data_IF_151307417744
#
_entry.id   IF_151307417744
#
_cell.length_a   1.000
_cell.length_b   1.000
_cell.length_c   1.000
_cell.angle_alpha   90.00
_cell.angle_beta   90.00
_cell.angle_gamma   90.00
#
_symmetry.space_group_name_H-M   'P 1'
#
loop_
_entity.id
_entity.type
_entity.pdbx_description
1 polymer ?
#
# COMPACT_ATOMS: atom_id res chain seq x y z
N UNK A 1 16.69 24.62 31.46
CA UNK A 1 17.40 25.58 31.23
C UNK A 1 19.07 25.27 32.22
N UNK A 2 20.03 24.45 31.41
CA UNK A 2 21.38 25.34 32.13
C UNK A 2 21.79 26.24 30.68
N UNK A 3 22.53 27.28 30.79
CA UNK A 3 23.49 27.63 30.23
C UNK A 3 24.86 27.47 30.26
N UNK A 4 25.34 26.57 28.96
CA UNK A 4 26.87 26.83 29.17
C UNK A 4 27.59 27.24 28.55
N UNK A 5 28.25 28.25 29.62
CA UNK A 5 29.15 29.26 28.69
C UNK A 5 30.11 28.63 28.24
N UNK A 6 30.23 29.43 26.81
CA UNK A 6 31.47 29.18 26.08
C UNK A 6 32.68 29.35 26.91
N UNK A 7 34.19 29.15 26.25
CA UNK A 7 35.69 29.59 26.35
C UNK A 7 35.81 30.75 26.66
N UNK A 8 36.18 31.19 27.53
CA UNK A 8 36.85 32.66 27.82
C UNK A 8 37.69 33.02 26.59
N UNK A 9 37.82 34.40 26.10
CA UNK A 9 39.04 34.96 25.27
C UNK A 9 40.47 35.12 25.94
N UNK A 10 40.74 34.42 26.37
CA UNK A 10 42.10 33.99 26.64
C UNK A 10 42.49 32.61 26.29
N UNK A 11 42.16 31.79 25.72
CA UNK A 11 41.95 30.13 24.88
C UNK A 11 42.44 30.81 23.54
N UNK A 12 42.60 32.01 22.81
CA UNK A 12 42.27 32.12 21.40
C UNK A 12 44.39 32.22 21.11
N UNK A 13 44.73 32.23 22.09
CA UNK A 13 46.21 32.75 21.61
C UNK A 13 47.47 31.58 21.27
N UNK A 14 46.63 30.45 21.20
CA UNK A 14 47.68 29.19 21.42
C UNK A 14 48.33 28.95 19.67
N UNK A 15 47.67 29.68 18.63
CA UNK A 15 48.35 29.31 17.17
C UNK A 15 48.51 30.33 16.76
N UNK A 16 49.62 30.99 17.05
CA UNK A 16 50.39 31.49 16.23
C UNK A 16 52.07 32.30 17.23
N UNK A 17 53.19 31.62 17.06
CA UNK A 17 54.40 32.08 17.09
C UNK A 17 54.94 31.77 15.67
N UNK A 18 55.10 32.40 14.71
CA UNK A 18 56.14 33.37 14.94
C UNK A 18 55.92 34.81 13.85
N UNK A 19 55.96 36.00 13.89
CA UNK A 19 56.53 36.71 12.83
C UNK A 19 55.33 37.64 13.08
N UNK A 20 56.19 39.31 13.85
CA UNK A 20 55.15 40.58 13.73
C UNK A 20 54.21 40.71 14.66
N UNK A 21 54.65 41.57 15.73
CA UNK A 21 53.54 42.27 16.80
C UNK A 21 52.76 43.71 16.00
N UNK A 22 52.34 43.77 15.31
CA UNK A 22 51.52 45.08 14.74
C UNK A 22 50.34 44.41 14.10
N UNK A 23 49.45 45.12 14.52
CA UNK A 23 48.00 45.00 14.31
C UNK A 23 46.78 43.97 14.92
N UNK A 24 46.73 43.44 15.90
CA UNK A 24 45.48 42.72 16.64
C UNK A 24 44.34 43.21 16.88
N UNK A 25 44.48 44.56 17.27
CA UNK A 25 43.21 44.97 17.40
C UNK A 25 41.70 45.48 16.40
N UNK A 26 42.38 45.72 15.37
CA UNK A 26 41.77 46.23 13.57
C UNK A 26 41.35 44.81 13.28
N UNK A 27 42.06 43.67 13.25
CA UNK A 27 42.02 42.50 12.30
C UNK A 27 40.75 41.55 12.96
N UNK A 28 40.60 41.75 14.41
CA UNK A 28 39.94 41.06 15.37
C UNK A 28 38.39 41.67 15.13
N UNK A 29 37.86 42.71 14.86
CA UNK A 29 37.09 43.45 14.65
C UNK A 29 36.09 43.52 12.70
N UNK A 30 36.97 43.48 12.21
CA UNK A 30 36.56 42.67 10.88
C UNK A 30 36.33 40.83 10.52
N UNK A 31 37.35 40.22 11.49
CA UNK A 31 37.33 39.16 11.17
C UNK A 31 36.25 38.49 11.90
N UNK A 32 35.82 38.97 13.27
CA UNK A 32 34.98 38.62 14.06
C UNK A 32 33.51 38.64 13.53
N UNK A 33 33.18 39.53 12.47
CA UNK A 33 31.76 39.17 12.41
C UNK A 33 31.20 37.98 10.85
N UNK A 34 32.45 37.73 10.51
CA UNK A 34 32.72 36.88 9.24
C UNK A 34 33.32 35.28 9.87
N UNK A 35 33.94 35.37 11.30
CA UNK A 35 34.03 33.99 12.08
C UNK A 35 32.75 33.77 12.89
N UNK A 36 32.11 34.48 13.17
CA UNK A 36 30.86 34.70 13.94
C UNK A 36 29.15 34.27 12.59
N UNK A 37 29.48 34.70 11.68
CA UNK A 37 28.65 34.10 10.34
C UNK A 37 28.83 32.70 10.26
N UNK A 38 30.02 31.94 10.09
CA UNK A 38 30.25 31.44 10.02
C UNK A 38 29.94 30.24 11.21
N UNK A 39 30.43 30.55 12.45
CA UNK A 39 30.06 29.60 13.89
C UNK A 39 28.20 29.83 13.48
N UNK A 40 27.82 30.69 13.77
CA UNK A 40 26.44 30.39 13.49
C UNK A 40 25.50 30.08 12.54
N UNK A 41 26.62 29.81 11.19
CA UNK A 41 25.51 28.69 10.03
C UNK A 41 26.36 26.98 10.30
N UNK A 42 27.12 27.10 10.92
CA UNK A 42 28.06 26.01 11.61
C UNK A 42 27.13 25.16 12.45
N UNK A 43 26.00 26.27 13.73
CA UNK A 43 25.40 26.47 14.46
C UNK A 43 23.94 26.25 14.09
N UNK A 44 23.39 26.42 13.04
CA UNK A 44 22.30 26.28 12.28
C UNK A 44 21.52 24.70 13.19
N UNK A 45 20.69 24.98 13.69
CA UNK A 45 20.07 23.35 14.22
C UNK A 45 20.43 22.63 12.84
N UNK A 46 21.05 21.36 13.14
CA UNK A 46 20.91 20.41 11.72
C UNK A 46 19.48 20.46 11.26
N UNK A 47 19.33 20.70 10.21
CA UNK A 47 17.68 20.60 9.47
C UNK A 47 16.92 19.59 9.78
N UNK A 48 15.37 20.54 10.66
CA UNK A 48 15.01 18.73 11.19
C UNK A 48 14.42 18.18 10.18
N UNK A 49 15.35 16.64 10.36
CA UNK A 49 14.79 15.47 9.39
C UNK A 49 13.41 15.69 9.86
N UNK A 50 12.80 16.32 8.68
CA UNK A 50 11.30 16.18 8.59
C UNK A 50 10.72 15.29 7.71
N UNK A 51 9.80 14.89 8.07
CA UNK A 51 9.32 13.87 7.10
C UNK A 51 8.10 14.80 6.16
N UNK A 52 8.42 14.39 5.19
CA UNK A 52 8.05 15.20 3.77
C UNK A 52 6.42 14.87 3.51
N UNK A 53 6.21 13.85 3.82
CA UNK A 53 4.92 13.03 3.34
C UNK A 53 4.16 13.17 4.49
N UNK A 54 4.32 13.74 5.61
CA UNK A 54 3.39 13.69 7.25
C UNK A 54 2.56 14.89 7.07
N UNK A 55 1.37 14.26 7.31
CA UNK A 55 0.03 15.25 6.97
C UNK A 55 -0.16 15.42 5.56
N UNK A 56 -0.04 14.71 4.10
CA UNK A 56 -0.29 14.85 3.30
C UNK A 56 -1.66 14.16 2.44
N UNK A 57 -2.29 13.20 3.52
CA UNK A 57 -3.49 13.06 3.61
C UNK A 57 -4.63 14.36 3.74
N UNK A 58 -5.61 14.12 2.68
CA UNK A 58 -6.22 15.17 1.88
C UNK A 58 -7.17 15.05 3.76
N UNK A 59 -7.39 16.54 4.31
CA UNK A 59 -8.49 16.79 5.31
C UNK A 59 -9.97 16.65 4.91
N UNK A 60 -10.95 15.84 6.12
CA UNK A 60 -12.21 16.06 5.84
C UNK A 60 -12.57 17.27 4.45
N UNK A 61 -13.49 17.59 3.58
CA UNK A 61 -14.29 18.02 2.93
C UNK A 61 -13.07 18.36 1.97
N UNK A 62 -12.07 17.97 1.31
CA UNK A 62 -11.39 18.08 0.22
C UNK A 62 -11.54 17.62 -0.74
N UNK A 63 -12.94 16.64 -0.62
CA UNK A 63 -13.30 15.87 -2.14
C UNK A 63 -12.59 14.60 -2.26
N UNK A 64 -12.57 14.04 -0.92
CA UNK A 64 -11.82 12.82 -0.91
C UNK A 64 -12.85 11.80 0.35
N UNK A 65 -13.77 12.47 0.52
CA UNK A 65 -14.66 11.60 1.58
C UNK A 65 -15.67 10.66 1.04
N UNK A 66 -15.73 9.61 1.65
CA UNK A 66 -16.90 8.86 1.31
C UNK A 66 -18.13 9.38 0.85
N UNK A 67 -18.68 8.67 -0.22
CA UNK A 67 -20.25 8.99 -0.49
C UNK A 67 -21.17 8.39 -1.16
N UNK A 68 -22.24 8.55 -0.87
CA UNK A 68 -23.58 7.72 -1.32
C UNK A 68 -22.98 7.23 -2.76
N UNK A 69 -23.60 5.84 -3.48
CA UNK A 69 -22.45 5.72 -4.65
C UNK A 69 -22.99 6.11 -5.86
N UNK A 70 -24.88 6.46 -5.57
CA UNK A 70 -26.07 6.60 -6.09
C UNK A 70 -26.29 7.71 -5.28
N UNK A 71 -27.19 8.74 -5.96
CA UNK A 71 -27.46 10.10 -5.80
C UNK A 71 -28.59 10.50 -6.78
N UNK A 72 -29.66 10.83 -5.95
CA UNK A 72 -30.95 10.92 -7.06
C UNK A 72 -31.28 9.54 -8.33
N UNK A 73 -31.04 8.54 -8.14
CA UNK A 73 -30.80 7.60 -9.17
C UNK A 73 -29.71 7.61 -10.14
N UNK A 74 -28.82 8.86 -9.97
CA UNK A 74 -27.20 9.44 -10.68
C UNK A 74 -26.08 8.45 -10.02
N UNK A 75 -25.52 7.50 -10.79
CA UNK A 75 -24.05 6.93 -10.45
C UNK A 75 -23.13 7.98 -10.16
N UNK A 76 -23.31 8.07 -8.77
CA UNK A 76 -21.80 8.98 -8.65
C UNK A 76 -20.22 8.65 -8.15
N UNK A 77 -20.24 6.65 -7.60
CA UNK A 77 -19.14 6.67 -8.06
C UNK A 77 -18.20 6.38 -9.28
N UNK A 78 -17.35 6.34 -8.95
CA UNK A 78 -15.96 6.07 -9.88
C UNK A 78 -16.01 4.30 -10.31
N UNK A 79 -15.54 3.65 -10.72
CA UNK A 79 -15.34 2.00 -10.43
C UNK A 79 -14.67 2.12 -8.62
N UNK A 80 -15.10 0.53 -8.25
CA UNK A 80 -14.43 0.56 -6.99
C UNK A 80 -14.19 -0.85 -7.35
N UNK A 81 -12.88 -0.89 -5.49
CA UNK A 81 -12.58 -2.56 -5.75
C UNK A 81 -12.55 -3.02 -4.62
N UNK A 82 -12.43 -4.10 -5.01
CA UNK A 82 -12.65 -5.00 -4.06
C UNK A 82 -13.84 -6.00 -4.62
N UNK A 83 -13.95 -5.96 -6.63
CA UNK A 83 -15.17 -7.00 -7.03
C UNK A 83 -14.25 -8.10 -7.57
N UNK A 84 -14.99 -8.94 -8.22
CA UNK A 84 -14.61 -9.83 -9.37
C UNK A 84 -13.42 -10.26 -9.90
N UNK A 85 -11.98 -10.58 -9.47
CA UNK A 85 -10.86 -10.92 -10.58
C UNK A 85 -10.87 -12.17 -10.98
N UNK A 86 -12.02 -13.04 -11.30
CA UNK A 86 -11.66 -14.14 -12.20
C UNK A 86 -11.25 -14.37 -13.39
N UNK A 87 -10.89 -15.13 -13.66
CA UNK A 87 -10.64 -15.17 -15.23
C UNK A 87 -12.09 -15.76 -16.00
N UNK A 88 -11.97 -14.20 -17.39
CA UNK A 88 -13.47 -14.59 -17.61
C UNK A 88 -14.93 -13.80 -17.35
N UNK A 89 -14.37 -13.72 -16.32
CA UNK A 89 -15.67 -12.59 -15.49
C UNK A 89 -15.58 -10.97 -16.20
N UNK A 90 -16.68 -11.07 -16.92
CA UNK A 90 -17.06 -9.60 -17.67
C UNK A 90 -18.35 -9.08 -17.06
N UNK A 91 -18.93 -9.51 -15.78
CA UNK A 91 -20.29 -8.72 -16.04
C UNK A 91 -19.67 -7.43 -15.17
N UNK A 92 -18.86 -6.91 -14.59
CA UNK A 92 -18.72 -5.95 -14.38
C UNK A 92 -19.04 -4.46 -15.29
N UNK A 93 -19.91 -3.92 -15.31
CA UNK A 93 -20.58 -2.33 -16.22
C UNK A 93 -20.52 -1.20 -16.40
N UNK A 94 -19.25 -0.84 -15.25
CA UNK A 94 -19.04 0.24 -14.94
C UNK A 94 -17.96 0.95 -15.10
N UNK A 95 -18.59 2.11 -15.98
CA UNK A 95 -17.27 3.27 -16.45
C UNK A 95 -18.23 4.65 -16.65
N UNK A 96 -17.56 5.52 -16.48
CA UNK A 96 -18.00 6.58 -15.84
C UNK A 96 -18.01 7.61 -17.42
N UNK A 97 -19.31 7.42 -17.62
CA UNK A 97 -19.75 8.01 -19.28
C UNK A 97 -19.29 9.48 -19.27
N UNK A 98 -19.03 9.21 -21.05
CA UNK A 98 -18.14 9.69 -21.76
C UNK A 98 -15.79 10.07 -21.17
N UNK A 99 -15.42 9.06 -20.27
CA UNK A 99 -14.30 8.84 -19.90
C UNK A 99 -13.50 7.59 -20.73
N UNK A 100 -14.20 7.22 -22.09
CA UNK A 100 -13.67 5.98 -23.03
C UNK A 100 -11.88 5.77 -22.86
N UNK A 101 -11.46 7.04 -23.03
CA UNK A 101 -10.13 6.67 -23.47
C UNK A 101 -9.13 7.28 -22.14
N UNK A 102 -9.25 7.70 -20.96
CA UNK A 102 -8.85 7.98 -19.53
C UNK A 102 -8.55 7.05 -18.35
N UNK A 103 -10.11 6.11 -18.68
CA UNK A 103 -9.63 5.23 -17.68
C UNK A 103 -9.13 3.62 -17.82
N UNK A 104 -7.81 3.69 -18.46
CA UNK A 104 -7.27 2.18 -18.57
C UNK A 104 -6.22 1.98 -17.33
N UNK A 105 -6.15 1.36 -17.21
CA UNK A 105 -4.83 0.37 -15.75
C UNK A 105 -4.15 0.32 -16.21
N UNK A 106 -2.56 0.88 -15.04
CA UNK A 106 -1.40 0.32 -15.78
C UNK A 106 -1.24 -1.19 -16.18
N UNK A 107 -0.84 -1.41 -17.38
CA UNK A 107 -1.22 -2.75 -17.76
C UNK A 107 1.16 -2.87 -17.80
N UNK A 108 1.83 -2.17 -17.95
CA UNK A 108 3.05 -2.77 -17.24
C UNK A 108 3.25 -3.08 -15.88
N UNK A 109 4.62 -3.27 -15.26
CA UNK A 109 4.79 -3.52 -13.64
C UNK A 109 4.44 -2.23 -13.40
N UNK A 110 3.89 -2.28 -12.10
CA UNK A 110 3.90 -0.39 -11.30
C UNK A 110 5.36 0.00 -11.29
N UNK A 111 6.50 -0.38 -10.86
CA UNK A 111 8.06 -0.43 -11.26
C UNK A 111 7.63 0.43 -12.13
N UNK A 112 7.77 -0.19 -13.73
CA UNK A 112 7.93 0.47 -15.11
C UNK A 112 7.40 2.10 -14.98
N UNK A 113 5.82 1.72 -14.24
CA UNK A 113 5.33 2.83 -14.78
C UNK A 113 5.93 3.82 -13.61
N UNK A 114 6.76 3.53 -12.98
CA UNK A 114 7.70 4.74 -12.23
C UNK A 114 7.11 4.61 -10.35
N UNK A 115 6.24 3.95 -10.21
CA UNK A 115 5.74 3.92 -9.03
C UNK A 115 6.66 3.19 -7.66
N UNK A 116 6.87 3.45 -6.74
CA UNK A 116 7.12 2.93 -5.40
C UNK A 116 6.36 2.36 -4.68
N UNK A 117 6.63 1.06 -3.64
CA UNK A 117 5.50 0.97 -2.89
C UNK A 117 5.50 1.63 -1.66
N UNK A 118 4.78 2.77 -1.48
CA UNK A 118 4.46 3.11 -0.03
C UNK A 118 3.95 3.38 1.13
N UNK A 119 3.51 2.00 1.04
CA UNK A 119 2.90 1.31 2.50
C UNK A 119 2.59 -0.31 1.84
N UNK A 120 2.19 -1.04 2.94
CA UNK A 120 1.73 -2.23 2.96
C UNK A 120 0.97 -2.42 4.47
N UNK A 121 -0.68 -2.65 4.07
CA UNK A 121 -1.57 -3.37 4.91
C UNK A 121 -2.29 -4.93 4.22
N UNK A 122 -2.87 -5.28 5.00
CA UNK A 122 -3.58 -6.39 4.60
C UNK A 122 -5.27 -6.62 5.31
N UNK A 123 -5.71 -7.31 4.79
CA UNK A 123 -6.98 -7.47 5.31
C UNK A 123 -7.40 -9.03 5.75
N UNK A 124 -8.45 -9.17 6.78
CA UNK A 124 -8.95 -10.73 7.50
C UNK A 124 -9.87 -11.08 6.15
N UNK A 125 -9.62 -12.34 5.52
CA UNK A 125 -10.32 -12.60 3.98
C UNK A 125 -9.73 -11.75 2.85
N UNK A 126 -10.13 -12.17 2.12
CA UNK A 126 -10.42 -11.57 0.05
C UNK A 126 -11.09 -10.39 0.38
N UNK A 127 -10.77 -9.15 -0.18
CA UNK A 127 -11.52 -8.26 -0.67
C UNK A 127 -12.35 -8.31 -2.51
N UNK A 128 -11.66 -9.20 -2.57
CA UNK A 128 -11.51 -9.48 -3.90
C UNK A 128 -12.01 -10.84 -4.19
N UNK A 129 -12.96 -11.29 -5.45
CA UNK A 129 -13.06 -12.81 -5.76
C UNK A 129 -12.43 -13.45 -6.85
N UNK A 130 -11.83 -14.43 -6.58
CA UNK A 130 -11.60 -15.23 -8.05
C UNK A 130 -12.12 -16.78 -7.56
N UNK A 131 -13.16 -17.01 -8.08
CA UNK A 131 -14.11 -18.12 -8.25
C UNK A 131 -13.12 -19.82 -8.36
N UNK A 132 -13.09 -20.54 -7.32
CA UNK A 132 -12.50 -21.60 -6.98
C UNK A 132 -10.76 -21.24 -6.30
N UNK A 133 -10.62 -19.76 -6.04
CA UNK A 133 -9.11 -19.77 -5.44
C UNK A 133 -9.65 -19.40 -4.01
N UNK A 134 -9.73 -17.93 -3.79
CA UNK A 134 -10.34 -17.18 -3.07
C UNK A 134 -12.33 -17.07 -3.49
N UNK A 135 -13.03 -17.30 -2.23
CA UNK A 135 -14.23 -16.91 -2.41
C UNK A 135 -14.87 -17.17 -1.65
N UNK A 136 -16.46 -17.04 -1.03
CA UNK A 136 -17.03 -16.94 0.07
C UNK A 136 -17.47 -18.29 0.06
N UNK A 137 -17.49 -19.32 -0.85
CA UNK A 137 -18.14 -20.53 -0.44
C UNK A 137 -17.60 -21.19 0.58
N UNK A 138 -17.51 -21.19 1.68
CA UNK A 138 -17.34 -21.35 2.69
C UNK A 138 -18.05 -23.13 2.97
N UNK A 139 -17.16 -24.31 1.91
CA UNK A 139 -17.64 -26.14 2.38
C UNK A 139 -17.22 -25.89 3.80
N UNK A 140 -17.91 -26.77 4.62
CA UNK A 140 -17.34 -27.12 5.67
C UNK A 140 -16.14 -27.96 5.74
N UNK A 141 -15.99 -28.30 4.53
CA UNK A 141 -15.01 -29.15 4.08
C UNK A 141 -13.58 -28.90 3.36
N UNK A 142 -13.92 -27.53 3.59
CA UNK A 142 -12.52 -26.95 3.02
C UNK A 142 -11.23 -26.17 4.33
N UNK A 143 -11.20 -27.26 4.82
CA UNK A 143 -10.56 -27.22 5.99
C UNK A 143 -9.45 -26.19 6.36
N UNK A 144 -9.51 -25.16 5.86
CA UNK A 144 -8.65 -24.34 5.98
C UNK A 144 -8.94 -22.73 5.93
N UNK A 145 -8.69 -21.30 6.69
CA UNK A 145 -9.94 -20.66 7.28
C UNK A 145 -10.93 -21.11 8.08
N UNK A 146 -10.77 -20.00 9.12
CA UNK A 146 -11.69 -21.01 10.14
C UNK A 146 -13.25 -20.74 10.07
N UNK A 147 -14.43 -21.95 9.97
CA UNK A 147 -15.97 -21.46 9.83
C UNK A 147 -16.34 -20.52 9.95
N UNK A 148 -15.53 -20.21 11.65
CA UNK A 148 -15.89 -19.19 12.43
C UNK A 148 -14.83 -18.00 12.43
N UNK A 149 -15.04 -16.67 12.72
CA UNK A 149 -13.73 -15.68 12.57
C UNK A 149 -13.05 -16.25 13.87
N UNK A 150 -11.87 -16.56 13.62
CA UNK A 150 -11.48 -16.63 14.94
C UNK A 150 -10.80 -15.23 15.39
N UNK A 151 -10.28 -14.03 14.82
CA UNK A 151 -10.70 -12.32 15.32
C UNK A 151 -11.97 -11.91 14.30
N UNK A 152 -12.51 -10.47 15.49
CA UNK A 152 -12.99 -9.56 14.45
C UNK A 152 -12.02 -8.75 14.29
N UNK A 153 -11.58 -8.21 13.55
CA UNK A 153 -10.53 -7.17 13.12
C UNK A 153 -10.72 -5.74 13.54
N UNK A 154 -11.93 -5.87 14.14
CA UNK A 154 -12.93 -4.60 14.73
C UNK A 154 -12.74 -4.47 16.54
N UNK A 155 -12.31 -5.74 17.13
CA UNK A 155 -12.58 -5.81 18.57
C UNK A 155 -11.40 -5.20 19.37
N UNK A 156 -11.30 -5.19 20.37
CA UNK A 156 -10.50 -5.18 21.22
C UNK A 156 -9.67 -6.46 21.95
N UNK A 157 -8.65 -6.70 21.99
CA UNK A 157 -7.79 -7.91 22.04
C UNK A 157 -8.39 -8.87 23.73
N UNK A 158 -9.19 -9.66 23.50
CA UNK A 158 -9.46 -10.42 24.61
C UNK A 158 -11.05 -10.62 24.41
N UNK A 159 -11.60 -10.87 23.45
CA UNK A 159 -12.87 -11.19 23.65
C UNK A 159 -13.38 -12.31 22.32
N UNK A 160 -13.62 -13.24 22.32
CA UNK A 160 -14.72 -14.21 21.85
C UNK A 160 -16.23 -13.74 21.48
N UNK A 161 -16.20 -13.64 20.09
CA UNK A 161 -17.19 -13.09 19.69
C UNK A 161 -18.13 -13.39 19.40
N UNK A 162 -19.40 -12.60 20.59
CA UNK A 162 -20.66 -12.34 20.24
C UNK A 162 -21.02 -10.93 20.04
N UNK A 163 -21.89 -11.21 18.59
CA UNK A 163 -22.81 -10.85 18.17
C UNK A 163 -23.44 -9.03 18.89
N UNK A 164 -22.80 -8.16 18.07
CA UNK A 164 -23.35 -6.76 17.84
C UNK A 164 -23.36 -6.02 16.91
N UNK A 165 -24.15 -6.37 15.72
CA UNK A 165 -24.24 -5.69 14.68
C UNK A 165 -23.90 -4.92 13.64
N UNK A 166 -22.55 -5.03 13.54
CA UNK A 166 -21.87 -5.51 12.40
C UNK A 166 -21.91 -6.35 11.31
N UNK A 167 -21.93 -5.97 9.92
CA UNK A 167 -21.86 -7.40 9.00
C UNK A 167 -20.92 -8.51 9.35
N UNK A 168 -21.27 -9.28 8.92
CA UNK A 168 -20.40 -10.89 9.76
C UNK A 168 -19.61 -10.90 8.39
N UNK A 169 -19.50 -9.82 7.44
CA UNK A 169 -18.57 -10.74 6.57
C UNK A 169 -17.22 -10.79 6.42
N UNK A 170 -16.39 -12.00 6.14
CA UNK A 170 -15.55 -12.34 6.48
C UNK A 170 -14.11 -12.52 5.23
N UNK A 171 -14.43 -11.77 4.20
CA UNK A 171 -13.86 -12.24 3.22
C UNK A 171 -14.28 -13.19 2.31
N UNK A 172 -13.33 -13.28 1.15
CA UNK A 172 -13.21 -14.97 0.54
C UNK A 172 -12.22 -14.87 1.42
N UNK A 173 -12.44 -16.52 0.64
CA UNK A 173 -11.05 -17.36 1.84
C UNK A 173 -11.01 -18.48 0.88
N UNK A 174 -9.31 -18.86 0.93
CA UNK A 174 -8.20 -19.41 -0.24
C UNK A 174 -9.17 -21.12 -0.06
N UNK A 175 -9.27 -21.58 -0.64
CA UNK A 175 -9.89 -22.99 -0.89
C UNK A 175 -9.31 -24.37 -1.43
N UNK A 176 -7.82 -23.70 -1.99
CA UNK A 176 -6.79 -24.54 -2.97
C UNK A 176 -5.99 -26.30 -1.99
N UNK A 177 -6.30 -25.89 -0.50
CA UNK A 177 -5.11 -26.27 0.47
C UNK A 177 -5.78 -27.22 1.26
N UNK A 178 -6.56 -28.00 1.36
CA UNK A 178 -7.32 -28.84 2.16
C UNK A 178 -7.01 -29.86 3.17
N UNK A 179 -5.49 -30.14 2.78
CA UNK A 179 -4.39 -31.13 3.18
C UNK A 179 -3.35 -30.83 4.16
N UNK A 180 -3.48 -29.69 4.37
CA UNK A 180 -2.51 -28.82 5.74
C UNK A 180 -2.49 -29.33 6.86
N UNK A 181 -0.69 -30.07 7.23
CA UNK A 181 -0.34 -30.93 8.13
C UNK A 181 -1.19 -29.79 9.47
N UNK A 182 -1.44 -31.02 10.85
CA UNK A 182 -1.33 -30.14 11.81
C UNK A 182 -0.29 -29.76 12.53
N UNK A 183 1.15 -30.20 12.15
CA UNK A 183 2.25 -28.70 12.19
C UNK A 183 2.16 -27.35 11.50
N UNK A 184 1.30 -27.51 10.42
CA UNK A 184 1.30 -26.34 9.45
C UNK A 184 0.19 -25.52 10.91
N UNK A 185 -0.59 -25.91 10.74
CA UNK A 185 -1.84 -25.73 11.47
C UNK A 185 -1.75 -25.18 13.14
N UNK A 186 -0.71 -25.38 13.59
CA UNK A 186 -0.09 -25.07 14.92
C UNK A 186 0.09 -23.54 15.29
N UNK A 187 -0.26 -23.22 16.51
CA UNK A 187 -0.05 -21.60 16.63
C UNK A 187 1.13 -21.14 16.55
N UNK A 188 1.46 -19.99 16.19
CA UNK A 188 2.82 -19.28 15.76
C UNK A 188 2.77 -18.00 17.49
N UNK A 189 4.00 -18.22 18.00
CA UNK A 189 4.62 -17.25 19.21
C UNK A 189 4.75 -15.55 17.96
N UNK A 190 3.87 -14.83 17.83
CA UNK A 190 3.64 -13.58 16.81
C UNK A 190 4.78 -12.73 17.89
N UNK A 191 5.76 -12.19 17.37
CA UNK A 191 6.76 -11.47 18.49
C UNK A 191 6.29 -9.81 18.23
N UNK A 192 5.87 -9.24 16.47
CA UNK A 192 5.33 -8.17 15.81
C UNK A 192 4.10 -7.86 15.61
N UNK A 193 3.65 -8.67 15.07
CA UNK A 193 2.39 -8.86 14.43
C UNK A 193 1.14 -8.80 15.33
N UNK A 194 0.09 -8.48 15.22
CA UNK A 194 -0.75 -8.41 16.47
C UNK A 194 -2.39 -8.71 15.64
N UNK A 195 -2.84 -9.63 16.40
CA UNK A 195 -4.28 -10.11 15.97
C UNK A 195 -4.15 -10.76 14.43
N UNK A 196 -3.01 -11.89 14.53
CA UNK A 196 -2.74 -12.74 13.48
C UNK A 196 -2.92 -13.90 13.95
N UNK A 197 -3.73 -14.60 13.00
CA UNK A 197 -3.69 -16.50 13.25
C UNK A 197 -3.22 -17.46 12.13
N UNK A 198 -2.83 -18.16 12.55
CA UNK A 198 -2.11 -19.60 11.62
C UNK A 198 -3.68 -20.13 11.14
N UNK A 199 -3.43 -20.61 10.06
CA UNK A 199 -4.64 -20.97 9.12
C UNK A 199 -5.86 -19.87 8.32
N UNK A 200 -5.64 -18.80 8.65
CA UNK A 200 -6.76 -17.66 8.43
C UNK A 200 -6.30 -17.15 6.89
N UNK A 201 -7.10 -17.11 5.97
CA UNK A 201 -6.87 -16.02 4.59
C UNK A 201 -6.34 -14.72 5.13
N UNK A 202 -6.07 -13.88 4.14
CA UNK A 202 -5.19 -12.74 4.64
C UNK A 202 -5.29 -12.15 3.07
N UNK A 203 -5.71 -11.20 2.64
CA UNK A 203 -5.22 -9.95 1.28
C UNK A 203 -4.10 -9.25 1.71
N UNK A 204 -2.93 -9.22 1.32
CA UNK A 204 -2.06 -7.85 1.27
C UNK A 204 -2.28 -6.84 0.25
N UNK A 205 -2.49 -5.63 1.01
CA UNK A 205 -2.55 -4.96 -0.59
C UNK A 205 -0.71 -4.12 -0.08
N UNK A 206 -0.23 -3.64 -1.09
CA UNK A 206 0.47 -2.53 -1.24
C UNK A 206 0.60 -1.70 -2.52
N UNK A 207 -0.26 -0.22 -1.63
CA UNK A 207 -0.09 0.96 -2.37
C UNK A 207 1.17 1.19 -3.04
N UNK A 208 1.16 1.76 -4.37
CA UNK A 208 2.46 1.65 -5.14
C UNK A 208 1.99 3.75 -5.48
N UNK A 209 2.88 4.72 -5.39
CA UNK A 209 2.39 5.79 -6.12
C UNK A 209 3.50 6.25 -6.54
N UNK A 210 4.05 6.79 -7.62
CA UNK A 210 4.74 8.06 -8.20
C UNK A 210 4.94 9.04 -7.42
N UNK A 211 4.34 9.63 -6.78
CA UNK A 211 4.32 10.62 -5.54
C UNK A 211 5.18 10.47 -4.45
N UNK A 212 5.38 9.07 -4.38
CA UNK A 212 5.97 8.49 -3.52
C UNK A 212 7.32 9.46 -2.82
N UNK A 213 7.57 9.06 -1.64
CA UNK A 213 9.36 9.56 -1.31
C UNK A 213 10.26 8.03 -1.74
N UNK A 214 10.02 8.11 -3.04
CA UNK A 214 10.70 6.48 -3.65
C UNK A 214 12.09 6.67 -3.53
N UNK A 215 12.73 5.78 -2.88
CA UNK A 215 14.55 5.53 -2.15
C UNK A 215 14.51 6.66 -1.32
N UNK A 216 14.43 7.09 -0.57
CA UNK A 216 14.42 7.56 0.62
C UNK A 216 13.82 7.11 2.00
N UNK A 217 14.25 7.01 3.40
CA UNK A 217 13.60 6.48 4.68
C UNK A 217 12.03 6.39 4.98
N UNK A 218 11.59 7.91 3.83
CA UNK A 218 10.31 8.31 4.02
C UNK A 218 9.76 8.01 3.02
N UNK A 219 9.96 6.85 2.35
CA UNK A 219 8.94 6.03 1.69
C UNK A 219 7.48 5.18 1.69
N UNK A 220 8.37 4.58 2.97
CA UNK A 220 7.33 3.99 3.89
C UNK A 220 6.06 4.90 4.43
N UNK A 221 5.20 5.04 4.88
CA UNK A 221 4.31 6.08 5.16
C UNK A 221 2.81 5.34 6.25
N UNK A 222 2.71 6.08 6.93
CA UNK A 222 0.99 5.98 7.79
C UNK A 222 0.75 7.15 8.22
N UNK A 223 -0.65 7.42 7.69
CA UNK A 223 -1.89 6.88 7.01
C UNK A 223 -1.25 6.49 5.46
N UNK A 224 -1.49 5.46 5.29
CA UNK A 224 -1.09 5.44 3.54
C UNK A 224 -1.23 6.41 2.14
N UNK A 225 -2.52 7.29 3.00
CA UNK A 225 -2.36 7.73 1.89
C UNK A 225 -1.76 9.34 2.15
N UNK A 226 -0.65 9.65 3.15
CA UNK A 226 0.82 9.99 2.79
C UNK A 226 1.33 10.06 2.09
N UNK A 227 1.66 8.78 1.94
CA UNK A 227 2.87 8.12 1.31
C UNK A 227 2.04 7.99 -0.12
N UNK A 228 0.87 7.49 -0.39
CA UNK A 228 0.47 7.63 -1.70
C UNK A 228 0.26 9.21 -2.40
N UNK A 229 -0.02 10.24 -1.26
CA UNK A 229 0.04 11.35 -1.94
C UNK A 229 0.74 12.31 -1.36
N UNK A 230 2.35 12.44 -1.29
CA UNK A 230 3.09 12.87 -0.45
C UNK A 230 3.55 14.04 -1.33
N UNK A 231 3.69 14.06 -2.51
CA UNK A 231 4.54 14.85 -3.90
C UNK A 231 3.05 15.81 -4.45
N UNK A 232 1.71 14.98 -3.94
CA UNK A 232 0.45 15.62 -4.77
C UNK A 232 0.69 17.49 -4.65
N UNK A 233 0.83 18.00 -5.93
CA UNK A 233 0.39 19.46 -6.22
C UNK A 233 1.58 20.47 -6.03
N UNK A 234 2.76 19.34 -5.73
CA UNK A 234 4.25 20.12 -5.95
C UNK A 234 4.79 20.18 -7.39
N UNK A 235 5.40 21.91 -7.64
CA UNK A 235 5.45 22.37 -9.13
C UNK A 235 6.55 21.36 -9.72
N UNK A 236 7.79 21.44 -8.47
CA UNK A 236 9.15 20.76 -9.03
C UNK A 236 9.11 19.23 -8.80
N UNK A 237 8.04 18.64 -8.60
CA UNK A 237 7.60 17.17 -9.00
C UNK A 237 6.52 16.88 -10.34
N UNK A 238 7.80 17.27 -11.49
CA UNK A 238 6.78 16.70 -12.73
C UNK A 238 6.95 15.34 -12.67
N UNK A 239 6.01 14.94 -12.52
CA UNK A 239 5.59 13.26 -12.40
C UNK A 239 6.60 12.97 -13.91
N UNK A 240 7.51 11.53 -13.46
CA UNK A 240 7.77 11.21 -14.94
C UNK A 240 6.68 10.22 -15.64
N UNK A 241 5.64 10.15 -14.87
CA UNK A 241 4.44 9.87 -15.12
C UNK A 241 4.12 10.33 -16.60
N UNK A 242 3.54 9.45 -17.55
CA UNK A 242 3.39 9.54 -19.42
C UNK A 242 2.03 10.56 -19.01
N UNK A 243 1.15 10.33 -17.77
CA UNK A 243 -0.22 11.08 -18.26
C UNK A 243 -0.05 12.42 -17.42
N UNK A 244 0.53 13.30 -16.66
CA UNK A 244 0.58 14.64 -16.60
C UNK A 244 -0.08 14.66 -14.62
N UNK A 245 0.15 15.25 -14.08
CA UNK A 245 -0.50 15.63 -12.65
C UNK A 245 -1.29 17.12 -13.21
N UNK A 246 -2.93 16.76 -13.12
CA UNK A 246 -3.78 17.39 -12.73
C UNK A 246 -3.48 18.50 -11.58
N UNK A 247 -4.32 19.39 -11.07
CA UNK A 247 -4.56 20.57 -9.69
C UNK A 247 -5.32 19.66 -9.08
N UNK A 248 -5.13 19.49 -8.00
CA UNK A 248 -6.35 19.30 -7.21
C UNK A 248 -7.55 20.48 -6.85
N UNK A 249 -8.84 19.87 -7.33
CA UNK A 249 -9.72 20.65 -7.80
C UNK A 249 -9.74 21.46 -9.06
N UNK A 250 -8.67 21.51 -9.79
CA UNK A 250 -9.23 21.56 -11.07
C UNK A 250 -10.19 21.17 -11.93
N UNK A 251 -11.15 21.93 -12.87
CA UNK A 251 -12.61 20.99 -13.07
C UNK A 251 -12.17 20.59 -14.72
N UNK A 252 -11.39 21.15 -15.06
CA UNK A 252 -10.70 20.84 -16.23
C UNK A 252 -9.90 19.67 -16.96
N UNK A 253 -9.39 19.04 -16.07
CA UNK A 253 -8.94 18.01 -16.22
C UNK A 253 -9.01 16.93 -14.77
N UNK A 254 -9.73 16.30 -14.42
CA UNK A 254 -10.06 15.03 -13.45
C UNK A 254 -9.14 14.43 -13.14
N UNK A 255 -8.17 14.47 -12.00
CA UNK A 255 -7.18 13.71 -12.04
C UNK A 255 -7.21 12.12 -11.96
N UNK A 256 -6.51 11.88 -13.24
CA UNK A 256 -6.19 10.66 -13.80
C UNK A 256 -5.23 10.14 -13.05
N UNK A 257 -5.46 9.58 -11.11
CA UNK A 257 -5.03 8.57 -10.87
C UNK A 257 -4.29 7.49 -10.91
N UNK A 258 -5.05 6.54 -11.48
CA UNK A 258 -4.94 5.27 -12.21
C UNK A 258 -3.35 5.06 -12.85
N UNK A 259 -2.90 6.15 -13.41
CA UNK A 259 -1.79 6.34 -14.37
C UNK A 259 -0.71 6.48 -13.41
N UNK A 260 -0.80 6.74 -11.65
CA UNK A 260 0.02 7.55 -11.17
C UNK A 260 0.08 6.46 -9.69
N UNK A 261 -0.97 5.89 -9.36
CA UNK A 261 -1.24 5.03 -8.22
C UNK A 261 -1.94 3.80 -7.82
N UNK A 262 -1.07 2.71 -8.55
CA UNK A 262 -1.46 1.77 -8.48
C UNK A 262 -1.46 0.87 -7.35
N UNK A 263 -2.25 -0.23 -6.99
CA UNK A 263 -2.32 -1.27 -5.89
C UNK A 263 -2.00 -2.69 -6.10
N UNK A 264 -1.14 -3.15 -5.69
CA UNK A 264 -0.89 -4.77 -5.88
C UNK A 264 -1.44 -5.45 -4.55
N UNK A 265 -2.43 -6.53 -4.89
CA UNK A 265 -2.72 -7.33 -4.12
C UNK A 265 -2.78 -8.70 -4.28
N UNK A 266 -2.46 -9.95 -3.40
CA UNK A 266 -2.02 -11.17 -3.16
C UNK A 266 -2.80 -12.08 -1.99
N UNK A 267 -3.16 -12.54 -2.39
CA UNK A 267 -4.20 -13.81 -1.19
C UNK A 267 -3.37 -14.94 -0.95
N UNK A 268 -3.07 -14.82 0.91
CA UNK A 268 -2.08 -15.76 1.39
C UNK A 268 -3.09 -16.64 2.51
N UNK A 269 -2.75 -18.07 2.44
CA UNK A 269 -3.19 -18.83 3.59
C UNK A 269 -1.89 -18.92 4.53
N UNK A 270 -2.30 -18.07 6.23
CA UNK A 270 -0.71 -18.17 6.87
C UNK A 270 -0.72 -19.36 7.38
N UNK A 271 0.59 -20.29 7.26
CA UNK A 271 0.93 -21.59 7.92
C UNK A 271 2.07 -21.22 8.97
N UNK A 272 2.36 -22.24 10.06
CA UNK A 272 3.26 -22.16 10.53
C UNK A 272 4.66 -23.49 10.19
N UNK A 273 5.18 -23.10 8.63
CA UNK A 273 5.98 -23.90 8.57
C UNK A 273 6.83 -22.90 7.55
N UNK A 274 8.01 -22.96 7.86
CA UNK A 274 9.27 -22.03 7.51
C UNK A 274 9.55 -22.35 6.09
N UNK A 275 9.49 -23.86 5.48
CA UNK A 275 9.25 -24.42 4.25
C UNK A 275 8.39 -22.59 3.17
N UNK A 276 7.34 -22.32 3.55
CA UNK A 276 7.28 -21.18 3.16
C UNK A 276 7.33 -19.62 3.47
N UNK A 277 8.53 -20.28 4.27
CA UNK A 277 8.79 -18.28 4.66
C UNK A 277 9.78 -17.10 3.29
N UNK A 278 9.18 -16.54 2.84
CA UNK A 278 9.47 -15.13 2.07
C UNK A 278 10.38 -14.02 3.47
N UNK A 279 11.47 -13.58 2.63
CA UNK A 279 12.43 -12.60 3.71
C UNK A 279 11.88 -11.25 3.53
N UNK A 280 11.07 -10.72 2.94
CA UNK A 280 10.45 -9.11 2.52
C UNK A 280 9.16 -8.81 1.52
N UNK A 281 7.90 -9.36 2.35
CA UNK A 281 6.42 -8.92 2.44
C UNK A 281 6.39 -7.56 2.23
N UNK A 282 7.59 -6.28 2.37
CA UNK A 282 7.26 -4.99 3.05
C UNK A 282 7.35 -4.49 1.35
N UNK A 283 8.16 -4.98 0.39
CA UNK A 283 8.09 -4.36 -1.17
C UNK A 283 7.06 -4.45 -2.19
N UNK A 284 6.27 -5.38 -1.66
CA UNK A 284 5.00 -5.41 -3.19
C UNK A 284 5.28 -6.99 -3.00
N UNK A 285 3.94 -7.67 -4.47
CA UNK A 285 3.47 -8.39 -4.42
C UNK A 285 4.94 -9.46 -4.89
N UNK A 286 4.69 -10.80 -4.35
CA UNK A 286 5.48 -11.61 -4.52
C UNK A 286 5.68 -12.30 -6.38
N UNK A 287 6.62 -12.01 -6.67
CA UNK A 287 6.26 -12.44 -8.36
C UNK A 287 7.82 -13.52 -8.38
N UNK A 288 7.49 -15.14 -8.72
CA UNK A 288 8.16 -16.22 -9.29
C UNK A 288 7.68 -17.16 -9.59
N UNK A 289 8.74 -18.08 -10.38
CA UNK A 289 8.54 -19.53 -10.83
C UNK A 289 8.38 -20.56 -9.74
N UNK A 290 9.29 -19.81 -9.07
CA UNK A 290 9.73 -21.03 -7.59
C UNK A 290 9.31 -20.35 -6.46
N UNK A 291 8.18 -20.10 -5.99
CA UNK A 291 7.65 -19.58 -4.77
C UNK A 291 8.31 -20.61 -3.29
N UNK A 292 8.31 -19.99 -2.23
CA UNK A 292 8.65 -20.72 -1.58
C UNK A 292 7.50 -21.74 -0.85
N UNK A 293 8.20 -22.75 -0.42
CA UNK A 293 8.28 -24.52 -0.30
C UNK A 293 7.69 -24.93 -1.47
N UNK A 294 5.86 -25.65 -1.40
CA UNK A 294 5.49 -25.93 -2.52
C UNK A 294 4.48 -25.08 -3.54
N UNK A 295 4.53 -24.31 -3.28
CA UNK A 295 4.08 -22.79 -4.24
C UNK A 295 4.74 -22.65 -5.76
N UNK A 296 4.74 -22.79 -6.76
CA UNK A 296 4.80 -22.97 -7.86
C UNK A 296 5.16 -22.04 -8.58
N UNK A 297 4.14 -21.12 -8.77
CA UNK A 297 4.05 -19.80 -9.69
C UNK A 297 3.50 -18.43 -8.83
N UNK A 298 3.73 -17.71 -8.23
CA UNK A 298 3.22 -16.44 -7.62
C UNK A 298 3.06 -15.10 -8.15
N UNK A 299 2.62 -14.56 -8.45
CA UNK A 299 2.62 -12.90 -9.13
C UNK A 299 2.12 -13.03 -10.91
N UNK A 300 1.73 -14.11 -11.12
CA UNK A 300 1.83 -13.93 -12.78
C UNK A 300 0.32 -14.68 -13.57
N UNK A 301 -0.73 -14.55 -12.71
CA UNK A 301 -1.96 -14.22 -12.78
C UNK A 301 -2.80 -13.22 -12.89
N UNK A 302 -2.58 -11.90 -12.96
CA UNK A 302 -2.92 -10.74 -12.79
C UNK A 302 -3.95 -10.49 -13.70
N UNK A 303 -5.25 -10.03 -12.58
CA UNK A 303 -6.09 -9.46 -13.04
C UNK A 303 -5.54 -7.97 -13.23
N UNK A 304 -5.27 -7.00 -13.72
CA UNK A 304 -5.11 -5.46 -13.68
C UNK A 304 -7.05 -4.54 -14.01
N UNK A 305 -7.24 -3.32 -13.83
CA UNK A 305 -8.34 -3.20 -13.67
C UNK A 305 -8.32 -1.74 -12.88
N UNK A 306 -8.91 -0.80 -12.97
CA UNK A 306 -9.32 0.57 -12.50
C UNK A 306 -10.04 0.21 -11.35
N UNK A 307 -10.01 1.31 -10.08
CA UNK A 307 -10.87 0.76 -8.88
C UNK A 307 -10.56 2.12 -7.98
N UNK A 308 -11.42 1.91 -6.92
CA UNK A 308 -10.98 2.53 -5.75
C UNK A 308 -9.79 2.11 -4.61
N UNK A 309 -9.58 3.17 -3.30
CA UNK A 309 -9.50 2.11 -2.31
C UNK A 309 -10.46 1.61 -1.46
N UNK A 310 -10.50 0.17 -1.07
CA UNK A 310 -11.34 -0.56 -0.02
C UNK A 310 -11.36 -0.51 1.37
N UNK A 311 -11.85 -1.71 2.30
CA UNK A 311 -12.08 -1.76 3.26
C UNK A 311 -13.58 -1.23 3.79
N UNK A 312 -13.47 -1.76 5.32
CA UNK A 312 -14.76 -1.43 5.99
C UNK A 312 -16.16 -0.48 5.91
N UNK A 313 -15.12 1.00 5.75
CA UNK A 313 -15.90 2.11 5.78
C UNK A 313 -16.92 2.14 4.42
N UNK A 314 -16.43 1.58 3.44
CA UNK A 314 -17.65 1.84 2.27
C UNK A 314 -18.11 0.15 2.00
N UNK A 315 -18.97 0.49 1.08
CA UNK A 315 -19.74 -0.92 0.71
C UNK A 315 -20.77 -0.42 -0.61
N UNK A 316 -21.79 -1.60 -0.95
CA UNK A 316 -22.24 -1.20 -2.03
C UNK A 316 -23.25 0.05 -2.39
N UNK A 317 -22.98 0.42 -1.05
CA UNK A 317 -24.29 2.10 -1.06
C UNK A 317 -23.04 3.20 -0.91
N UNK A 318 -22.19 3.32 -0.03
CA UNK A 318 -21.15 4.20 0.51
C UNK A 318 -19.92 3.89 -0.45
N UNK A 319 -19.54 4.64 -1.11
CA UNK A 319 -18.30 4.39 -2.36
C UNK A 319 -17.48 5.33 -1.56
N UNK A 320 -16.00 5.24 -2.11
CA UNK A 320 -14.77 5.60 -1.56
C UNK A 320 -14.34 6.83 -3.12
N UNK A 321 -14.26 8.05 -2.53
CA UNK A 321 -14.01 8.77 -3.50
C UNK A 321 -12.71 8.63 -4.16
N UNK A 322 -11.23 8.08 -3.37
CA UNK A 322 -10.14 8.07 -3.62
C UNK A 322 -10.13 6.96 -5.12
N UNK A 323 -10.42 7.18 -6.30
CA UNK A 323 -10.84 6.67 -7.34
C UNK A 323 -10.20 7.31 -8.86
N UNK A 324 -10.52 7.07 -9.67
CA UNK A 324 -9.74 5.58 -10.22
C UNK A 324 -8.35 5.15 -10.21
N UNK A 325 -8.07 4.67 -9.23
CA UNK A 325 -6.42 3.91 -9.22
C UNK A 325 -6.55 3.12 -10.09
N UNK A 326 -5.01 2.21 -10.28
CA UNK A 326 -4.81 0.81 -10.73
C UNK A 326 -4.47 -0.20 -9.69
N UNK A 327 -5.37 -1.30 -10.27
CA UNK A 327 -5.59 -2.69 -9.61
C UNK A 327 -4.55 -3.57 -9.95
N UNK A 328 -3.57 -4.29 -9.44
CA UNK A 328 -3.14 -5.29 -9.95
C UNK A 328 -3.33 -6.78 -9.23
N UNK A 329 -3.88 -7.83 -9.21
CA UNK A 329 -4.74 -8.48 -8.68
C UNK A 329 -4.30 -9.74 -8.81
N UNK A 330 -3.05 -10.54 -8.13
CA UNK A 330 -3.15 -12.08 -8.22
C UNK A 330 -4.53 -12.80 -8.07
N UNK A 331 -5.67 -13.65 -8.83
CA UNK A 331 -6.12 -14.57 -9.25
C UNK A 331 -5.60 -16.05 -8.12
N UNK A 332 -4.73 -16.04 -7.59
CA UNK A 332 -4.15 -17.48 -7.38
C UNK A 332 -4.02 -17.09 -5.49
N UNK A 333 -4.57 -17.71 -4.75
CA UNK A 333 -3.96 -17.64 -3.59
C UNK A 333 -3.09 -18.43 -3.29
N UNK A 334 -1.89 -18.39 -2.11
CA UNK A 334 -1.00 -19.10 -1.85
C UNK A 334 -0.65 -19.26 -0.58
N UNK A 335 0.21 -20.09 0.05
CA UNK A 335 0.73 -20.56 1.31
C UNK A 335 1.80 -19.70 1.61
N UNK A 336 1.96 -19.02 3.27
CA UNK A 336 2.85 -18.20 3.14
C UNK A 336 3.00 -19.00 4.32
N UNK A 337 4.41 -18.66 4.93
CA UNK A 337 4.38 -18.62 6.67
C UNK A 337 4.34 -17.84 7.45
N UNK A 338 3.94 -17.79 8.90
CA UNK A 338 3.88 -17.42 9.63
C UNK A 338 5.16 -16.48 9.95
N UNK A 339 6.04 -16.47 9.84
CA UNK A 339 7.61 -15.88 10.46
C UNK A 339 7.25 -14.74 9.17
N UNK A 340 7.29 -14.95 7.99
CA UNK A 340 7.03 -14.07 6.97
C UNK A 340 6.34 -12.35 7.68
N UNK A 341 5.14 -13.17 7.94
CA UNK A 341 4.21 -11.98 8.10
C UNK A 341 4.92 -11.14 9.49
N UNK A 342 5.40 -11.93 10.31
CA UNK A 342 5.74 -11.63 11.75
C UNK A 342 6.92 -10.58 11.09
N UNK A 343 7.36 -10.99 10.37
CA UNK A 343 8.79 -10.26 10.06
C UNK A 343 8.03 -8.90 9.19
N UNK A 344 7.18 -9.26 7.72
CA UNK A 344 6.87 -7.81 7.76
C UNK A 344 6.65 -6.79 8.26
N UNK A 345 6.20 -7.50 9.38
CA UNK A 345 5.44 -6.03 11.00
C UNK A 345 6.83 -5.71 11.68
N UNK A 346 7.57 -6.56 11.79
CA UNK A 346 8.84 -6.07 11.92
C UNK A 346 9.40 -5.10 11.48
N UNK A 347 9.82 -5.35 9.98
CA UNK A 347 10.09 -4.08 9.01
C UNK A 347 9.26 -3.04 8.92
N UNK A 348 7.96 -2.89 8.66
CA UNK A 348 7.00 -1.97 9.06
C UNK A 348 7.74 -0.96 10.28
N UNK A 349 8.14 -2.06 11.34
CA UNK A 349 8.22 -1.32 12.72
C UNK A 349 9.86 -0.29 12.70
N UNK A 350 10.27 -0.73 11.94
CA UNK A 350 11.32 -0.22 11.65
C UNK A 350 11.68 0.62 10.54
N UNK A 351 10.77 1.45 9.93
CA UNK A 351 10.65 2.05 8.78
C UNK A 351 10.99 3.58 9.71
N UNK A 352 10.98 4.60 8.68
CA UNK A 352 11.41 5.93 9.37
C UNK A 352 10.17 6.95 9.89
N UNK A 353 9.07 5.74 9.33
CA UNK A 353 7.69 6.89 9.46
C UNK A 353 6.87 5.53 10.60
N UNK A 354 6.08 6.08 11.59
CA UNK A 354 5.72 5.01 12.99
C UNK A 354 4.85 4.75 12.08
N UNK A 355 4.72 2.89 11.72
CA UNK A 355 3.97 2.38 11.38
C UNK A 355 3.02 1.36 12.14
N UNK A 356 3.65 1.24 13.30
CA UNK A 356 2.92 0.42 14.52
C UNK A 356 1.08 0.47 15.19
N UNK A 357 0.55 1.38 14.21
CA UNK A 357 -0.97 1.50 13.93
C UNK A 357 -1.34 0.67 12.79
N UNK A 358 -0.88 -0.04 11.79
CA UNK A 358 -0.85 -0.70 10.85
C UNK A 358 -0.48 -2.21 11.17
N UNK A 359 0.32 -2.84 12.06
CA UNK A 359 0.79 -3.90 12.42
C UNK A 359 -0.23 -5.31 12.82
N UNK A 360 -1.69 -5.42 12.19
CA UNK A 360 -2.63 -5.56 12.45
C UNK A 360 -3.72 -5.99 11.47
N UNK A 361 -4.28 -7.05 10.93
CA UNK A 361 -5.30 -7.31 9.58
C UNK A 361 -6.79 -6.25 9.94
N UNK A 362 -6.85 -5.39 8.99
CA UNK A 362 -8.05 -5.10 8.73
C UNK A 362 -9.38 -5.98 8.11
N UNK A 363 -10.79 -5.20 8.28
CA UNK A 363 -11.32 -5.86 8.04
C UNK A 363 -11.71 -5.83 6.63
N UNK A 364 -12.04 -6.92 5.77
CA UNK A 364 -12.77 -7.36 4.17
C UNK A 364 -13.90 -6.44 4.11
N UNK A 365 -14.17 -5.29 2.71
CA UNK A 365 -15.27 -4.83 2.32
C UNK A 365 -15.91 -6.30 1.83
N UNK A 366 -17.56 -5.67 1.76
CA UNK A 366 -18.53 -6.59 1.25
C UNK A 366 -18.13 -6.41 -0.34
N UNK A 367 -17.80 -7.47 -1.16
CA UNK A 367 -17.78 -7.51 -2.76
C UNK A 367 -18.75 -6.22 -3.59
N UNK A 368 -17.76 -6.05 -4.15
CA UNK A 368 -18.11 -4.75 -5.18
C UNK A 368 -19.54 -5.36 -5.72
N UNK A 369 -20.30 -4.69 -6.09
CA UNK A 369 -21.25 -5.64 -7.29
C UNK A 369 -20.97 -5.23 -9.03
N UNK A 370 -21.60 -5.68 -8.99
CA UNK A 370 -21.56 -5.74 -10.75
C UNK A 370 -21.31 -4.45 -11.66
N UNK A 371 -22.57 -3.72 -11.18
CA UNK A 371 -22.62 -2.25 -11.34
C UNK A 371 -21.66 -1.23 -10.82
N UNK A 372 -21.02 -1.49 -10.25
CA UNK A 372 -20.20 -0.55 -9.48
C UNK A 372 -18.68 -1.27 -9.87
N UNK A 373 -17.63 -2.39 -10.37
CA UNK A 373 -17.01 -3.14 -10.74
C UNK A 373 -17.21 -2.08 -12.24
N UNK A 374 -15.18 -2.12 -12.44
CA UNK A 374 -14.70 -1.61 -13.83
C UNK A 374 -15.33 -2.71 -15.05
N UNK A 375 -15.14 -2.28 -16.69
CA UNK A 375 -15.12 -2.70 -17.13
C UNK A 375 -14.61 -2.97 -18.02
N UNK A 376 -12.72 -2.31 -17.77
CA UNK A 376 -11.95 -2.47 -18.62
C UNK A 376 -10.81 -2.94 -17.89
N UNK A 377 -11.00 -4.79 -17.75
CA UNK A 377 -10.07 -5.39 -17.13
C UNK A 377 -9.29 -6.06 -18.07
N UNK A 378 -7.73 -6.22 -18.14
CA UNK A 378 -6.93 -6.75 -18.70
C UNK A 378 -6.30 -8.02 -17.75
N UNK A 379 -5.85 -8.73 -18.69
CA UNK A 379 -5.31 -10.21 -18.10
C UNK A 379 -3.71 -10.00 -18.22
N UNK A 380 -2.98 -9.88 -17.06
CA UNK A 380 -1.38 -9.77 -16.95
C UNK A 380 -1.30 -11.31 -16.78
N UNK A 381 -0.73 -12.06 -18.10
CA UNK A 381 -0.42 -13.05 -17.33
C UNK A 381 0.25 -14.51 -18.74
N UNK A 382 0.89 -15.20 -18.51
CA UNK A 382 0.97 -16.17 -19.28
C UNK A 382 0.38 -16.87 -20.15
N UNK A 383 -1.17 -16.73 -19.48
CA UNK A 383 -2.09 -17.05 -20.57
C UNK A 383 -2.83 -15.87 -21.39
N UNK A 384 -2.29 -14.85 -21.41
CA UNK A 384 -2.64 -13.87 -22.18
C UNK A 384 -3.19 -13.82 -23.58
N UNK A 385 -4.36 -14.97 -23.32
CA UNK A 385 -5.39 -15.12 -24.48
C UNK A 385 -6.40 -14.17 -24.10
N UNK A 386 -6.99 -13.35 -25.34
CA UNK A 386 -7.70 -12.70 -25.05
C UNK A 386 -9.30 -13.68 -24.63
N UNK A 387 -10.03 -13.26 -23.56
CA UNK A 387 -11.38 -13.94 -23.60
C UNK A 387 -12.15 -13.61 -24.82
N UNK A 388 -12.59 -14.44 -26.11
CA UNK A 388 -13.62 -13.76 -26.81
C UNK A 388 -14.59 -13.31 -26.50
N UNK A 389 -14.63 -11.80 -26.97
CA UNK A 389 -15.99 -11.17 -25.94
C UNK A 389 -16.19 -10.63 -25.72
N UNK A 390 -14.95 -10.31 -25.01
CA UNK A 390 -14.84 -9.06 -23.45
C UNK A 390 -14.36 -7.73 -24.01
N UNK A 391 -13.75 -7.88 -25.12
CA UNK A 391 -13.17 -6.23 -25.66
C UNK A 391 -11.71 -6.13 -24.99
N UNK A 392 -11.27 -7.10 -23.85
CA UNK A 392 -10.19 -6.76 -23.19
C UNK A 392 -8.72 -6.71 -24.30
N UNK A 393 -8.10 -5.44 -23.86
CA UNK A 393 -6.42 -5.92 -24.47
C UNK A 393 -5.42 -6.72 -23.83
N UNK A 394 -5.25 -7.71 -24.07
CA UNK A 394 -4.21 -8.81 -23.20
C UNK A 394 -3.24 -8.14 -23.73
N UNK A 395 -2.59 -8.06 -22.45
CA UNK A 395 -0.92 -7.39 -22.44
C UNK A 395 0.04 -8.65 -22.55
N UNK A 396 0.92 -8.71 -22.92
CA UNK A 396 2.09 -10.08 -22.69
C UNK A 396 2.48 -9.83 -21.45
N UNK A 397 2.99 -10.97 -20.47
CA UNK A 397 3.01 -11.19 -19.48
C UNK A 397 3.82 -10.31 -18.97
N UNK A 398 3.96 -9.19 -17.95
CA UNK A 398 4.74 -8.50 -17.58
C UNK A 398 5.52 -8.47 -16.46
N UNK A 399 5.14 -9.64 -15.79
CA UNK A 399 5.84 -9.96 -14.51
C UNK A 399 6.16 -11.19 -14.82
N UNK A 400 6.99 -11.29 -15.90
CA UNK A 400 7.81 -12.38 -16.23
C UNK A 400 8.68 -12.79 -15.31
N UNK A 401 9.85 -11.73 -15.27
CA UNK A 401 11.36 -12.23 -14.74
C UNK A 401 11.45 -11.35 -13.45
N UNK A 402 12.67 -11.78 -12.56
CA UNK A 402 12.55 -11.21 -11.11
C UNK A 402 12.61 -9.55 -11.05
N UNK A 403 11.91 -9.04 -9.88
CA UNK A 403 11.84 -8.01 -10.27
C UNK A 403 12.91 -7.28 -8.79
#
# INVERSE_FOLDING_TARGET
MPEKKGPSPAAVCGYAVVGALVGCAATIGAAYPMLKSKWDKDDAPAAVDKNPCAGKKPGKGAGFDNFQCVQSSVMMAVEQAGGNVTLGYNQGTHMKQGQTTLNKPVTTTLAEAGMCPVNVHWHLGAEHVSTGEYDMAHTADTANGPTQPHADARLPAGRKLLAAGGTTYLGGRCTKYPNLSTAQKSDYDWKYCKKMVVGETYEVHWPHSEMGACNTKWQYQLPFYDGVLCRLGEEAYPGKGKFGLGTVGGVEQPLSLQGQIGVQAQVFVVVNDENYYYPDLLRGMIVTNDGPGSNTVMGKEITAYTGSTTGTSRDNTICSAYGPVTWHVDRKCHLISASSFDKMCKDMLDQADDMSDDIYPHGAREHVSDELSANNRDDLGPNGATVSGTGDASTANVYNDRQ
#
